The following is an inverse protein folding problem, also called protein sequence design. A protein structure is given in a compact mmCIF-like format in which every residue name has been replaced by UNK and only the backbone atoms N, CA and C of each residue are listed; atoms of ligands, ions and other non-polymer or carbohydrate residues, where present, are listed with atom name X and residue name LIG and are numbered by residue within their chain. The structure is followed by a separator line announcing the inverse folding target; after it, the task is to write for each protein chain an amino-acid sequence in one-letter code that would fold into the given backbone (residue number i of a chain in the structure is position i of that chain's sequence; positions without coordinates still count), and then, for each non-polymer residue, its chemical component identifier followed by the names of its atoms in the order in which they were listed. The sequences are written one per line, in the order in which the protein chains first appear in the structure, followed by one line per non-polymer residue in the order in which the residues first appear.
data_IF_755706471723
#
_entry.id   IF_755706471723
#
_cell.length_a   1.000
_cell.length_b   1.000
_cell.length_c   1.000
_cell.angle_alpha   90.00
_cell.angle_beta   90.00
_cell.angle_gamma   90.00
#
_symmetry.space_group_name_H-M   'P 1'
#
loop_
_entity.id
_entity.type
_entity.pdbx_description
1 polymer ?
#
# COMPACT_ATOMS: atom_id res chain seq x y z
N UNK A 1 -21.42 -23.29 1.21
CA UNK A 1 -22.82 -23.36 1.77
C UNK A 1 -22.88 -22.78 2.73
N UNK A 2 -23.64 -21.31 2.58
CA UNK A 2 -23.20 -20.35 3.47
C UNK A 2 -25.01 -20.90 4.83
N UNK A 3 -24.22 -20.96 6.06
CA UNK A 3 -25.16 -21.27 6.82
C UNK A 3 -25.83 -19.70 7.23
N UNK A 4 -27.23 -19.77 6.77
CA UNK A 4 -28.09 -18.74 7.52
C UNK A 4 -27.78 -18.72 8.86
N UNK A 5 -27.74 -17.14 9.50
CA UNK A 5 -27.29 -16.38 10.64
C UNK A 5 -28.38 -17.05 11.61
N UNK A 6 -28.42 -17.82 12.73
CA UNK A 6 -29.10 -18.22 13.68
C UNK A 6 -29.95 -16.84 14.14
N UNK A 7 -31.44 -17.12 14.92
CA UNK A 7 -31.30 -15.76 16.09
C UNK A 7 -30.82 -15.57 16.57
N UNK A 8 -30.14 -15.97 17.36
CA UNK A 8 -29.03 -15.47 18.73
C UNK A 8 -28.47 -14.90 17.81
N UNK A 9 -27.34 -15.54 17.14
CA UNK A 9 -26.43 -14.62 16.23
C UNK A 9 -26.60 -13.36 15.64
N UNK A 10 -28.33 -13.12 15.11
CA UNK A 10 -28.63 -11.73 14.77
C UNK A 10 -28.89 -10.64 16.33
N UNK A 11 -29.72 -11.19 17.40
CA UNK A 11 -29.76 -10.77 18.53
C UNK A 11 -28.06 -10.57 19.04
N UNK A 12 -27.39 -11.21 19.26
CA UNK A 12 -25.80 -11.03 19.84
C UNK A 12 -25.18 -10.08 19.41
N UNK A 13 -24.96 -9.44 17.93
CA UNK A 13 -24.76 -8.97 16.62
C UNK A 13 -25.52 -7.35 17.18
N UNK A 14 -26.63 -7.10 17.37
CA UNK A 14 -27.20 -6.02 18.05
C UNK A 14 -26.62 -5.66 19.17
N UNK A 15 -26.87 -6.53 20.44
CA UNK A 15 -26.56 -6.06 21.34
C UNK A 15 -24.65 -5.36 21.34
N UNK A 16 -23.77 -5.99 20.41
CA UNK A 16 -22.33 -5.77 20.62
C UNK A 16 -22.88 -4.66 19.81
N UNK A 17 -23.62 -3.61 19.09
CA UNK A 17 -23.63 -2.41 18.10
C UNK A 17 -24.16 -1.81 19.11
N UNK A 18 -25.18 -1.92 20.02
CA UNK A 18 -26.02 -1.05 20.69
C UNK A 18 -24.76 -0.38 21.87
N UNK A 19 -25.71 0.78 22.27
CA UNK A 19 -24.35 1.78 23.53
C UNK A 19 -25.58 2.12 24.41
N UNK A 20 -25.69 0.89 25.24
CA UNK A 20 -25.76 0.75 26.31
C UNK A 20 -25.23 1.98 27.38
N UNK A 21 -25.83 2.55 28.47
CA UNK A 21 -25.50 3.72 29.06
C UNK A 21 -24.17 2.58 30.18
N UNK A 22 -24.60 1.20 30.09
CA UNK A 22 -23.55 0.71 31.51
C UNK A 22 -22.29 0.16 30.66
N UNK A 23 -22.40 0.01 29.45
CA UNK A 23 -21.44 -0.22 28.53
C UNK A 23 -20.09 0.49 28.23
N UNK A 24 -18.94 0.20 28.99
CA UNK A 24 -18.09 0.92 28.74
C UNK A 24 -17.28 1.25 27.42
N UNK A 25 -17.93 0.63 26.51
CA UNK A 25 -17.15 -0.04 24.82
C UNK A 25 -17.99 -0.61 23.60
N UNK A 26 -18.17 0.28 22.82
CA UNK A 26 -18.96 -0.65 21.65
C UNK A 26 -18.44 -0.64 20.91
N UNK A 27 -19.01 -2.21 19.93
CA UNK A 27 -18.63 -2.81 18.64
C UNK A 27 -18.89 -1.64 17.34
N UNK A 28 -18.18 -0.99 17.38
CA UNK A 28 -18.73 -0.17 15.53
C UNK A 28 -18.56 -0.81 14.17
N UNK A 29 -17.88 -1.71 14.02
CA UNK A 29 -17.95 -2.25 12.72
C UNK A 29 -16.65 -3.58 12.89
N UNK A 30 -16.31 -3.85 11.74
CA UNK A 30 -15.45 -5.06 11.46
C UNK A 30 -14.95 -4.68 9.84
N UNK A 31 -13.75 -5.53 9.50
CA UNK A 31 -13.11 -5.18 8.24
C UNK A 31 -13.43 -6.45 7.29
N UNK A 32 -12.72 -6.68 6.42
CA UNK A 32 -12.53 -7.32 5.40
C UNK A 32 -11.79 -9.15 5.76
N UNK A 33 -11.25 -8.40 6.99
CA UNK A 33 -10.00 -9.66 7.58
C UNK A 33 -10.85 -10.05 8.89
N UNK A 34 -11.85 -9.71 9.32
CA UNK A 34 -12.74 -9.77 10.43
C UNK A 34 -11.97 -9.11 11.76
N UNK A 35 -11.23 -8.22 11.54
CA UNK A 35 -10.51 -7.56 12.57
C UNK A 35 -11.85 -6.35 13.40
N UNK A 36 -12.31 -6.55 14.46
CA UNK A 36 -13.44 -6.03 15.12
C UNK A 36 -12.56 -4.44 15.36
N UNK A 37 -13.53 -3.44 15.47
CA UNK A 37 -12.95 -2.18 15.92
C UNK A 37 -14.28 -1.46 17.02
N UNK A 38 -13.49 -0.67 17.92
CA UNK A 38 -14.22 -0.82 19.28
C UNK A 38 -14.07 0.98 19.59
N UNK A 39 -15.02 1.78 20.02
CA UNK A 39 -14.70 2.94 20.78
C UNK A 39 -15.28 2.86 21.75
N UNK A 40 -14.70 3.89 23.30
CA UNK A 40 -15.23 3.85 24.28
C UNK A 40 -14.96 5.35 24.62
N UNK A 41 -16.37 6.47 25.15
CA UNK A 41 -16.60 7.27 25.09
C UNK A 41 -15.23 7.50 26.69
N UNK A 42 -14.76 9.03 26.89
CA UNK A 42 -13.64 9.54 27.90
C UNK A 42 -14.53 10.26 28.64
N UNK A 43 -14.17 9.75 29.75
CA UNK A 43 -14.64 10.05 31.22
C UNK A 43 -14.55 11.59 31.52
N UNK A 44 -13.24 11.91 31.08
CA UNK A 44 -13.03 13.21 30.90
C UNK A 44 -12.99 14.19 30.22
N UNK A 45 -14.08 14.10 29.23
CA UNK A 45 -15.20 14.94 28.42
C UNK A 45 -13.99 15.29 27.23
N UNK A 46 -13.24 14.07 26.81
CA UNK A 46 -12.20 14.33 25.87
C UNK A 46 -12.78 13.25 24.37
N UNK A 47 -11.40 13.48 23.95
CA UNK A 47 -11.82 12.55 22.57
C UNK A 47 -12.09 11.13 23.26
N UNK A 48 -12.80 10.52 22.14
CA UNK A 48 -13.27 9.04 22.51
C UNK A 48 -11.68 8.18 22.61
N UNK A 49 -11.75 7.22 23.29
CA UNK A 49 -11.17 5.91 22.73
C UNK A 49 -11.38 5.38 21.71
N UNK A 50 -10.30 4.82 20.45
CA UNK A 50 -10.63 3.69 19.70
C UNK A 50 -9.74 3.07 19.72
N UNK A 51 -10.12 1.88 18.72
CA UNK A 51 -8.68 0.64 19.16
C UNK A 51 -9.21 -0.39 18.16
N UNK A 52 -8.28 -1.46 18.15
CA UNK A 52 -8.77 -2.40 17.06
C UNK A 52 -8.48 -3.52 17.87
N UNK A 53 -9.09 -4.64 17.43
CA UNK A 53 -8.77 -6.57 18.16
C UNK A 53 -9.15 -7.04 16.86
N UNK A 54 -7.39 -7.06 16.93
CA UNK A 54 -7.35 -8.37 15.41
C UNK A 54 -7.82 -9.40 15.97
N UNK A 55 -8.32 -10.18 14.79
CA UNK A 55 -9.12 -11.91 15.13
C UNK A 55 -7.79 -12.64 14.67
N UNK A 56 -6.68 -12.31 14.47
CA UNK A 56 -5.84 -13.26 15.23
C UNK A 56 -4.87 -12.61 16.51
N UNK A 57 -4.94 -13.63 17.13
CA UNK A 57 -4.03 -13.14 18.20
C UNK A 57 -2.58 -13.13 18.05
N UNK A 58 -2.52 -12.33 17.48
CA UNK A 58 -0.76 -11.88 16.90
C UNK A 58 -0.27 -11.35 18.50
N UNK A 59 1.26 -11.34 18.83
CA UNK A 59 2.12 -11.22 19.79
C UNK A 59 1.28 -9.90 19.77
N UNK A 60 1.52 -8.51 20.73
CA UNK A 60 1.33 -7.07 20.17
C UNK A 60 2.66 -6.69 19.59
N UNK A 61 3.74 -7.57 19.81
CA UNK A 61 4.97 -6.92 18.98
C UNK A 61 4.76 -6.91 17.65
N UNK A 62 4.19 -7.89 17.09
CA UNK A 62 3.98 -8.04 15.59
C UNK A 62 2.49 -7.52 14.93
N UNK A 63 2.46 -6.28 15.56
CA UNK A 63 1.04 -5.90 15.04
C UNK A 63 1.80 -4.49 14.05
N UNK A 64 1.45 -4.56 12.63
CA UNK A 64 1.51 -4.26 11.59
C UNK A 64 0.56 -3.38 11.16
N UNK A 65 0.65 -1.84 11.73
CA UNK A 65 -0.25 -0.79 11.69
C UNK A 65 -0.98 -0.56 9.59
N UNK A 66 0.48 -1.20 8.94
CA UNK A 66 0.18 -1.34 7.35
C UNK A 66 -0.93 -2.27 7.32
N UNK A 67 -1.40 -3.05 7.72
CA UNK A 67 -2.01 -4.42 7.24
C UNK A 67 -3.57 -4.27 7.69
N UNK A 68 -4.04 -3.12 8.16
CA UNK A 68 -5.38 -2.58 8.50
C UNK A 68 -5.28 -1.70 7.08
N UNK A 69 -7.04 -1.64 6.54
CA UNK A 69 -7.17 -1.04 5.31
C UNK A 69 -7.30 0.67 6.02
N UNK A 70 -6.88 1.49 4.97
CA UNK A 70 -6.41 3.10 5.23
C UNK A 70 -7.96 3.60 5.87
N UNK A 71 -9.30 3.28 5.60
CA UNK A 71 -10.62 4.03 6.10
C UNK A 71 -10.75 3.70 7.52
N UNK A 72 -10.18 2.64 8.27
CA UNK A 72 -10.09 2.31 9.41
C UNK A 72 -8.73 2.57 10.11
N UNK A 73 -7.97 2.92 10.10
CA UNK A 73 -6.50 3.56 10.14
C UNK A 73 -7.22 4.83 10.36
N UNK A 74 -8.02 5.87 9.45
CA UNK A 74 -8.09 7.36 9.32
C UNK A 74 -9.51 7.62 10.31
N UNK A 75 -9.97 6.18 10.56
CA UNK A 75 -10.69 6.35 12.17
C UNK A 75 -10.44 6.65 13.32
N UNK A 76 -9.27 5.31 13.24
CA UNK A 76 -8.78 4.98 14.75
C UNK A 76 -8.13 6.25 14.97
N UNK A 77 -7.13 6.88 14.28
CA UNK A 77 -6.68 8.04 14.13
C UNK A 77 -7.61 9.48 14.12
N UNK A 78 -8.88 9.21 14.52
CA UNK A 78 -9.83 10.78 14.73
C UNK A 78 -9.78 11.22 13.27
N UNK A 79 -9.41 11.01 12.11
CA UNK A 79 -8.88 11.94 11.13
C UNK A 79 -10.25 12.03 10.85
N UNK A 80 -11.37 10.79 10.56
CA UNK A 80 -12.82 10.72 10.04
C UNK A 80 -13.27 10.57 11.64
N UNK A 81 -14.69 11.19 11.34
CA UNK A 81 -15.52 11.06 12.60
C UNK A 81 -16.43 10.13 11.81
N UNK A 82 -16.53 10.10 10.73
CA UNK A 82 -17.55 8.98 10.41
C UNK A 82 -17.43 7.53 10.28
N UNK A 83 -17.77 6.18 10.56
CA UNK A 83 -17.20 4.92 10.30
C UNK A 83 -16.99 4.88 8.99
N UNK A 84 -16.31 3.96 8.30
CA UNK A 84 -15.68 3.10 6.96
C UNK A 84 -17.36 2.22 6.92
N UNK A 85 -17.57 2.24 5.45
CA UNK A 85 -18.64 1.10 5.32
C UNK A 85 -17.98 -0.01 4.68
N UNK A 86 -18.34 -1.23 4.67
CA UNK A 86 -18.51 -2.56 4.03
C UNK A 86 -17.38 -2.44 2.42
N UNK A 87 -18.75 -1.11 2.26
CA UNK A 87 -19.02 -1.29 0.45
C UNK A 87 -17.57 -0.73 0.36
N UNK A 88 -17.31 0.93 1.00
CA UNK A 88 -16.21 1.81 0.51
C UNK A 88 -15.15 0.94 0.77
N UNK A 89 -14.49 0.26 1.80
CA UNK A 89 -13.36 -0.40 1.36
C UNK A 89 -13.28 -1.63 0.53
N UNK A 90 -14.75 -2.04 -0.03
CA UNK A 90 -14.31 -3.62 -0.87
C UNK A 90 -14.00 -2.18 -2.46
N UNK A 91 -14.54 -1.48 -2.45
CA UNK A 91 -14.27 -0.59 -3.77
C UNK A 91 -12.64 0.34 -3.78
N UNK A 92 -12.37 -0.22 -2.52
CA UNK A 92 -10.90 0.60 -1.82
C UNK A 92 -9.65 -0.34 -2.47
N UNK A 93 -10.12 -1.78 -2.29
CA UNK A 93 -9.43 -3.11 -2.41
C UNK A 93 -9.38 -2.91 -4.09
N UNK A 94 -10.59 -3.21 -4.78
CA UNK A 94 -10.45 -3.05 -6.11
C UNK A 94 -9.66 -2.15 -6.84
N UNK A 95 -9.63 -1.28 -6.21
CA UNK A 95 -9.16 0.32 -6.78
C UNK A 95 -7.36 -0.49 -6.38
N UNK A 96 -7.23 -0.64 -5.30
CA UNK A 96 -5.67 -1.01 -5.37
C UNK A 96 -5.10 -1.76 -6.09
N UNK A 97 -6.01 -3.39 -6.54
CA UNK A 97 -5.48 -4.10 -6.99
C UNK A 97 -5.39 -3.81 -8.31
N UNK A 98 -6.24 -3.03 -8.98
CA UNK A 98 -6.07 -2.55 -10.31
C UNK A 98 -4.94 -1.18 -10.66
N UNK A 99 -4.51 -0.71 -9.76
CA UNK A 99 -3.53 0.18 -9.76
C UNK A 99 -2.08 -0.79 -9.61
N UNK A 100 -1.72 -1.81 -8.82
CA UNK A 100 -0.66 -2.65 -9.03
C UNK A 100 -0.94 -3.12 -10.31
N UNK A 101 -1.67 -3.70 -10.93
CA UNK A 101 -1.94 -4.11 -12.08
C UNK A 101 -1.72 -3.55 -13.28
N UNK A 102 -1.65 -2.56 -12.90
CA UNK A 102 -1.38 -0.91 -14.03
C UNK A 102 -0.20 -1.04 -14.04
N UNK A 103 0.83 -0.82 -12.23
CA UNK A 103 2.08 -0.35 -12.39
C UNK A 103 2.80 -1.35 -13.01
N UNK A 104 2.07 -2.91 -12.64
CA UNK A 104 3.32 -3.83 -13.09
C UNK A 104 3.58 -4.07 -14.46
N UNK A 105 2.39 -3.17 -15.18
CA UNK A 105 2.39 -3.30 -16.67
C UNK A 105 3.16 -2.15 -17.18
N UNK A 106 3.09 -1.19 -16.86
CA UNK A 106 4.23 -0.31 -17.34
C UNK A 106 5.46 -0.34 -17.10
N UNK A 107 6.00 -0.93 -15.43
CA UNK A 107 7.20 -1.04 -15.44
C UNK A 107 8.08 -1.94 -16.32
N UNK A 108 7.09 -3.02 -16.90
CA UNK A 108 7.43 -4.18 -18.05
C UNK A 108 7.70 -2.91 -19.22
N UNK A 109 6.63 -2.60 -19.69
CA UNK A 109 7.13 -1.47 -20.91
C UNK A 109 8.52 -0.42 -20.95
N UNK A 110 8.32 -0.12 -19.36
CA UNK A 110 9.58 0.63 -19.45
C UNK A 110 10.67 0.04 -19.25
N UNK A 111 10.83 -1.57 -19.03
CA UNK A 111 11.93 -2.21 -18.89
C UNK A 111 12.33 -2.72 -20.22
N UNK A 112 11.21 -3.06 -21.40
CA UNK A 112 11.49 -3.52 -22.80
C UNK A 112 11.92 -2.17 -23.55
N UNK A 113 11.67 -0.67 -22.93
CA UNK A 113 12.15 0.74 -23.54
C UNK A 113 13.58 1.01 -23.56
N UNK A 114 13.73 0.56 -22.20
CA UNK A 114 15.03 0.69 -21.98
C UNK A 114 16.40 -0.20 -21.93
N UNK A 115 15.49 -1.50 -22.44
CA UNK A 115 16.45 -2.52 -23.06
C UNK A 115 16.58 -2.10 -24.66
N UNK A 116 15.17 -1.83 -25.69
CA UNK A 116 15.43 -1.38 -26.51
C UNK A 116 16.99 0.14 -26.90
N UNK A 117 16.46 0.90 -26.17
CA UNK A 117 17.64 2.20 -26.03
C UNK A 117 19.18 1.98 -25.63
N UNK A 118 19.20 0.98 -25.01
CA UNK A 118 20.39 0.41 -24.64
C UNK A 118 20.98 0.04 -26.31
N UNK A 119 20.04 -1.01 -26.71
CA UNK A 119 20.92 -1.98 -28.25
C UNK A 119 20.80 -0.46 -28.64
N UNK A 120 19.81 0.62 -29.43
CA UNK A 120 20.12 1.76 -30.09
C UNK A 120 21.25 2.10 -29.84
N UNK A 121 21.80 2.64 -29.26
CA UNK A 121 22.69 3.29 -27.99
C UNK A 121 24.56 2.18 -28.31
N UNK A 122 23.82 1.09 -28.07
CA UNK A 122 25.37 -0.18 -28.00
C UNK A 122 25.35 -0.02 -29.81
N UNK A 123 24.12 0.05 -30.93
CA UNK A 123 24.36 -0.11 -32.05
C UNK A 123 24.97 1.25 -32.93
N UNK A 124 24.73 2.05 -32.59
CA UNK A 124 25.47 4.15 -33.14
C UNK A 124 26.95 4.29 -32.29
N UNK A 125 27.07 3.31 -31.38
CA UNK A 125 28.65 3.36 -30.64
C UNK A 125 29.45 2.46 -31.75
N UNK A 126 28.75 1.15 -31.83
CA UNK A 126 29.71 0.50 -32.75
C UNK A 126 29.66 0.54 -34.37
N UNK A 127 28.88 1.80 -34.97
CA UNK A 127 28.93 1.98 -36.03
C UNK A 127 29.61 3.56 -36.10
N UNK A 128 29.66 4.37 -35.07
CA UNK A 128 30.84 5.30 -35.36
C UNK A 128 32.37 4.80 -34.77
N UNK A 129 32.67 4.21 -34.40
CA UNK A 129 33.76 3.17 -34.07
C UNK A 129 34.13 2.87 -35.71
N UNK A 130 33.41 1.90 -36.26
CA UNK A 130 33.48 1.42 -37.21
C UNK A 130 33.85 2.79 -38.79
N UNK A 131 33.22 3.63 -38.70
CA UNK A 131 33.60 5.29 -39.34
C UNK A 131 34.44 5.64 -38.63
N UNK A 132 35.04 5.93 -37.53
CA UNK A 132 36.49 6.42 -37.22
C UNK A 132 37.65 5.66 -37.53
N UNK A 133 37.41 4.17 -37.97
CA UNK A 133 38.63 3.27 -38.18
C UNK A 133 38.84 3.15 -39.58
N UNK A 134 37.22 3.88 -40.39
CA UNK A 134 37.30 3.46 -41.75
C UNK A 134 38.18 4.78 -42.42
N UNK A 135 37.76 5.80 -41.20
CA UNK A 135 38.68 7.43 -41.83
C UNK A 135 39.74 7.80 -41.61
N UNK A 136 40.49 6.46 -41.09
CA UNK A 136 42.03 6.41 -39.91
C UNK A 136 42.40 7.65 -39.50
N UNK A 137 41.48 8.14 -38.44
CA UNK A 137 41.32 8.63 -37.31
C UNK A 137 41.59 8.38 -36.14
N UNK A 138 42.35 7.19 -35.98
CA UNK A 138 42.88 7.26 -34.14
C UNK A 138 43.05 8.55 -33.77
N UNK A 139 42.80 8.79 -32.66
CA UNK A 139 43.37 10.30 -31.39
C UNK A 139 44.46 9.12 -31.34
N UNK A 140 45.94 9.54 -31.92
CA UNK A 140 47.10 9.38 -31.37
C UNK A 140 46.92 9.41 -29.84
N UNK A 141 47.63 8.39 -29.13
CA UNK A 141 48.27 7.90 -27.97
C UNK A 141 48.21 9.17 -27.60
N UNK A 142 47.77 10.03 -26.30
CA UNK A 142 48.18 11.19 -25.78
C UNK A 142 49.20 11.11 -24.78
N UNK A 143 50.25 11.83 -25.53
CA UNK A 143 51.85 10.87 -24.91
C UNK A 143 51.84 12.59 -24.48
N UNK A 144 51.63 12.91 -22.83
CA UNK A 144 52.01 14.13 -22.50
C UNK A 144 53.59 14.10 -22.87
N UNK A 145 53.76 15.00 -23.68
CA UNK A 145 55.35 15.53 -23.56
C UNK A 145 55.61 16.54 -22.59
N UNK A 146 56.77 16.17 -21.68
CA UNK A 146 56.61 17.42 -20.62
C UNK A 146 57.40 18.26 -21.33
N UNK A 147 56.93 19.46 -21.02
CA UNK A 147 57.65 20.54 -21.72
C UNK A 147 58.73 20.87 -21.09
N UNK A 148 59.82 20.84 -21.33
CA UNK A 148 61.58 21.28 -20.95
C UNK A 148 61.52 22.79 -20.63
N UNK A 149 62.04 23.09 -19.48
CA UNK A 149 61.86 24.76 -19.59
C UNK A 149 63.37 25.45 -20.24
#
# INVERSE_FOLDING_TARGET
MSRAPTFLQRFSHVYKTSRFPWKKHVLIGHDLSGNEYWEAPNPHQGRPKRWVQMKEQQQYSDFEQEQLPVQWQAWLRHTRPTTPTIGEIIEAEKKRQLIMARAKQLDEEWEQRKLQLQEEETLLLEENKQRRTADGQYPGSWTPTARER
#
